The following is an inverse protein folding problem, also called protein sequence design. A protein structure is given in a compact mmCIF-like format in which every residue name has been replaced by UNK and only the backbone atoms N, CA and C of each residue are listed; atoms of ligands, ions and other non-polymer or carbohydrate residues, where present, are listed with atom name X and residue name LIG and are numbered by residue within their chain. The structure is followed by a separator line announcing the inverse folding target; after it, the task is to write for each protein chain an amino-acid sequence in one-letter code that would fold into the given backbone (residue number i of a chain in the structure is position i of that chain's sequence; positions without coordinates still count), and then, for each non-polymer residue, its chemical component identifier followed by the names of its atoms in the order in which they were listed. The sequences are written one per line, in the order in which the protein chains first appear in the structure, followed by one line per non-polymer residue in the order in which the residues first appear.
data_IF_271611981993
#
_entry.id   IF_271611981993
#
_cell.length_a   1.000
_cell.length_b   1.000
_cell.length_c   1.000
_cell.angle_alpha   90.00
_cell.angle_beta   90.00
_cell.angle_gamma   90.00
#
_symmetry.space_group_name_H-M   'P 1'
#
loop_
_entity.id
_entity.type
_entity.pdbx_description
1 polymer ?
#
# COMPACT_ATOMS: atom_id res chain seq x y z
N UNK A 1 -34.79 48.39 26.36
CA UNK A 1 -35.32 46.99 25.87
C UNK A 1 -35.36 47.82 23.55
N UNK A 2 -34.42 48.71 23.26
CA UNK A 2 -34.56 49.14 22.20
C UNK A 2 -33.54 48.86 21.30
N UNK A 3 -32.64 47.71 20.84
CA UNK A 3 -31.80 47.24 20.79
C UNK A 3 -32.18 46.30 19.36
N UNK A 4 -33.13 45.30 19.75
CA UNK A 4 -33.12 44.68 18.93
C UNK A 4 -34.02 44.51 17.47
N UNK A 5 -35.38 45.66 17.51
CA UNK A 5 -36.01 46.10 16.47
C UNK A 5 -34.80 46.41 15.18
N UNK A 6 -33.96 47.29 15.28
CA UNK A 6 -33.23 47.71 14.16
C UNK A 6 -32.46 46.36 13.55
N UNK A 7 -32.01 45.56 14.16
CA UNK A 7 -31.52 44.97 13.59
C UNK A 7 -32.42 43.46 12.61
N UNK A 8 -33.17 43.34 12.91
CA UNK A 8 -34.66 42.75 11.95
C UNK A 8 -34.90 43.66 10.97
N UNK A 9 -35.06 44.99 11.13
CA UNK A 9 -35.40 45.69 9.83
C UNK A 9 -34.20 45.81 8.88
N UNK A 10 -32.73 46.25 9.34
CA UNK A 10 -31.48 46.21 8.24
C UNK A 10 -31.61 44.44 7.54
N UNK A 11 -32.38 43.27 8.18
CA UNK A 11 -31.92 42.06 7.64
C UNK A 11 -33.08 41.97 6.77
N UNK A 12 -34.45 42.61 6.91
CA UNK A 12 -35.37 42.35 6.11
C UNK A 12 -35.12 43.09 4.43
N UNK A 13 -34.18 44.41 5.09
CA UNK A 13 -34.05 45.25 3.36
C UNK A 13 -33.17 44.42 2.86
N UNK A 14 -32.28 43.54 3.49
CA UNK A 14 -31.16 43.27 2.13
C UNK A 14 -31.81 41.73 1.81
N UNK A 15 -32.51 41.22 2.37
CA UNK A 15 -33.37 39.74 1.62
C UNK A 15 -34.17 40.35 0.46
N UNK A 16 -34.73 41.49 0.64
CA UNK A 16 -35.78 42.04 -0.84
C UNK A 16 -35.07 42.74 -1.88
N UNK A 17 -33.85 43.12 -1.01
CA UNK A 17 -32.52 43.45 -1.79
C UNK A 17 -32.35 42.86 -2.95
N UNK A 18 -32.06 41.40 -2.73
CA UNK A 18 -31.43 40.51 -2.52
C UNK A 18 -32.06 39.76 -4.05
N UNK A 19 -33.44 39.20 -3.31
CA UNK A 19 -34.37 39.42 -4.10
C UNK A 19 -34.76 39.68 -5.62
N UNK A 20 -35.22 40.74 -5.52
CA UNK A 20 -35.31 41.87 -6.31
C UNK A 20 -34.34 41.71 -7.85
N UNK A 21 -32.98 41.59 -7.38
CA UNK A 21 -31.89 41.60 -8.49
C UNK A 21 -31.76 40.15 -9.83
N UNK A 22 -32.34 39.08 -8.35
CA UNK A 22 -32.67 37.44 -9.93
C UNK A 22 -33.95 38.08 -10.58
N UNK A 23 -34.99 38.71 -10.61
CA UNK A 23 -35.90 38.62 -11.76
C UNK A 23 -35.67 40.17 -12.44
N UNK A 24 -34.79 40.76 -12.75
CA UNK A 24 -34.40 41.34 -13.92
C UNK A 24 -33.37 41.19 -14.79
N UNK A 25 -33.00 39.57 -15.06
CA UNK A 25 -32.25 39.18 -16.06
C UNK A 25 -32.79 39.78 -17.38
N UNK A 26 -31.89 40.68 -17.54
CA UNK A 26 -32.05 41.28 -19.64
C UNK A 26 -31.34 39.95 -20.32
N UNK A 27 -32.10 39.64 -20.78
CA UNK A 27 -31.60 38.35 -22.00
C UNK A 27 -31.08 39.40 -23.12
N UNK A 28 -29.47 38.97 -22.99
CA UNK A 28 -28.56 39.25 -23.90
C UNK A 28 -28.41 38.71 -24.76
N UNK A 29 -28.56 38.49 -26.06
CA UNK A 29 -28.83 37.53 -26.77
C UNK A 29 -27.31 36.66 -27.16
N UNK A 30 -27.21 35.56 -27.18
CA UNK A 30 -26.12 34.77 -27.41
C UNK A 30 -25.63 34.39 -28.22
N UNK A 31 -24.34 35.48 -28.44
CA UNK A 31 -23.20 35.33 -29.56
C UNK A 31 -22.69 33.70 -29.41
N UNK A 32 -23.51 32.97 -30.21
CA UNK A 32 -22.53 31.92 -30.39
C UNK A 32 -21.02 31.83 -30.89
N UNK A 33 -20.15 32.10 -29.95
CA UNK A 33 -18.49 31.51 -29.67
C UNK A 33 -18.63 30.00 -30.20
N UNK A 34 -18.59 29.21 -30.91
CA UNK A 34 -18.18 27.97 -31.57
C UNK A 34 -16.72 27.74 -30.90
N UNK A 35 -16.06 27.83 -29.78
CA UNK A 35 -14.50 27.23 -29.53
C UNK A 35 -14.65 26.00 -30.36
N UNK A 36 -14.12 25.92 -31.32
CA UNK A 36 -13.65 24.82 -32.12
C UNK A 36 -12.24 24.36 -31.19
N UNK A 37 -12.42 23.50 -29.97
CA UNK A 37 -11.24 23.26 -29.19
C UNK A 37 -10.97 21.95 -30.40
N UNK A 38 -9.68 22.35 -30.90
CA UNK A 38 -8.71 21.89 -31.78
C UNK A 38 -8.75 20.55 -30.87
N UNK A 39 -8.38 19.38 -30.76
CA UNK A 39 -8.05 18.01 -30.56
C UNK A 39 -6.33 18.06 -29.89
N UNK A 40 -6.48 18.55 -28.43
CA UNK A 40 -4.65 18.30 -28.26
C UNK A 40 -4.60 16.79 -28.74
N UNK A 41 -3.33 16.97 -29.21
CA UNK A 41 -2.60 15.48 -29.34
C UNK A 41 -3.02 14.62 -27.99
N UNK A 42 -3.89 13.83 -28.08
CA UNK A 42 -3.67 12.52 -26.78
C UNK A 42 -2.15 12.05 -26.88
N UNK A 43 -1.43 12.64 -26.05
CA UNK A 43 0.08 12.37 -26.02
C UNK A 43 -0.47 10.74 -25.12
N UNK A 44 -0.27 9.74 -25.75
CA UNK A 44 0.00 8.80 -24.91
C UNK A 44 0.90 8.89 -24.11
N UNK A 45 0.59 9.07 -22.70
CA UNK A 45 1.25 8.70 -21.19
C UNK A 45 1.29 7.25 -21.47
N UNK A 46 2.34 6.71 -22.27
CA UNK A 46 2.25 5.13 -21.95
C UNK A 46 2.14 5.19 -20.26
N UNK A 47 1.66 4.50 -19.55
CA UNK A 47 1.70 4.31 -18.22
C UNK A 47 3.06 3.86 -17.89
N UNK A 48 3.82 3.80 -16.57
CA UNK A 48 4.96 3.97 -16.44
C UNK A 48 4.72 2.22 -16.06
N UNK A 49 6.06 1.10 -17.14
CA UNK A 49 6.15 -0.21 -17.03
C UNK A 49 6.84 -0.37 -15.43
N UNK A 50 7.19 0.62 -14.99
CA UNK A 50 8.03 0.19 -13.53
C UNK A 50 7.00 0.68 -12.57
N UNK A 51 6.93 -0.01 -11.72
CA UNK A 51 6.03 0.22 -10.62
C UNK A 51 6.58 -0.50 -9.41
N UNK A 52 6.33 -0.04 -8.40
CA UNK A 52 6.88 -0.88 -7.05
C UNK A 52 6.06 -0.97 -5.76
N UNK A 53 5.99 -1.44 -4.79
CA UNK A 53 5.28 -1.68 -3.11
C UNK A 53 5.71 -1.83 -2.52
N UNK A 54 5.67 -0.81 -1.48
CA UNK A 54 6.64 -0.52 -0.50
C UNK A 54 6.13 -0.93 1.02
N UNK A 55 5.89 -1.80 1.73
CA UNK A 55 5.71 -2.35 3.18
C UNK A 55 6.48 -2.01 3.84
N UNK A 56 5.63 -1.59 5.63
CA UNK A 56 6.43 -1.29 6.42
C UNK A 56 5.70 -2.73 7.55
N UNK A 57 6.40 -3.13 8.55
CA UNK A 57 6.04 -4.44 9.07
C UNK A 57 5.71 -3.30 10.64
N UNK A 58 5.70 -4.39 11.50
CA UNK A 58 5.47 -4.41 13.24
C UNK A 58 5.28 -3.13 13.71
N UNK A 59 4.35 -2.40 13.19
CA UNK A 59 3.96 -1.35 13.75
C UNK A 59 4.98 -0.33 14.46
N UNK A 60 6.35 -0.32 14.07
CA UNK A 60 7.47 0.55 14.51
C UNK A 60 6.89 2.04 14.63
N UNK A 61 7.34 3.34 15.25
CA UNK A 61 7.13 4.77 15.69
C UNK A 61 8.12 5.39 14.69
N UNK A 62 9.41 4.68 14.24
CA UNK A 62 10.14 5.05 12.81
C UNK A 62 9.69 5.19 12.07
N UNK A 63 8.46 4.29 11.66
CA UNK A 63 7.82 4.55 10.18
C UNK A 63 6.94 5.49 9.90
N UNK A 64 6.17 6.02 11.64
CA UNK A 64 5.65 6.98 11.03
C UNK A 64 6.80 8.61 11.42
N UNK A 65 7.32 8.55 12.30
CA UNK A 65 8.75 9.98 12.54
C UNK A 65 9.74 9.53 11.43
N UNK A 66 10.25 8.97 10.83
CA UNK A 66 11.26 8.80 9.70
C UNK A 66 10.67 8.49 8.42
N UNK A 67 9.99 7.59 8.01
CA UNK A 67 9.84 7.03 6.99
C UNK A 67 8.76 7.82 6.11
N UNK A 68 7.49 8.28 6.84
CA UNK A 68 6.67 8.42 6.76
C UNK A 68 6.75 10.41 5.91
N UNK A 69 7.66 10.86 6.68
CA UNK A 69 8.34 12.42 5.87
C UNK A 69 8.80 12.37 4.35
N UNK A 70 9.85 11.30 4.63
CA UNK A 70 10.56 10.79 3.07
C UNK A 70 9.26 10.43 1.78
N UNK A 71 8.42 9.55 2.64
CA UNK A 71 7.42 9.42 1.51
C UNK A 71 6.69 10.46 0.74
N UNK A 72 6.09 11.37 2.13
CA UNK A 72 5.59 12.41 1.36
C UNK A 72 5.90 13.81 0.89
N UNK A 73 7.37 13.57 0.82
CA UNK A 73 8.58 14.67 0.23
C UNK A 73 8.53 14.08 -1.45
N UNK A 74 8.35 12.43 -1.79
CA UNK A 74 8.17 12.57 -2.94
C UNK A 74 7.05 11.66 -3.93
N UNK A 75 5.81 12.46 -2.71
CA UNK A 75 4.44 12.04 -3.01
C UNK A 75 3.95 10.52 -3.28
N UNK A 76 4.94 9.47 -1.86
CA UNK A 76 4.87 7.90 -2.49
C UNK A 76 3.79 7.99 -1.13
N UNK A 77 3.03 6.24 -1.46
CA UNK A 77 2.25 6.02 -0.16
C UNK A 77 2.83 4.57 -0.15
N UNK A 78 2.89 3.90 1.03
CA UNK A 78 2.98 2.81 1.51
C UNK A 78 1.94 2.02 1.91
N UNK A 79 2.12 0.94 2.19
CA UNK A 79 0.82 -0.28 3.13
C UNK A 79 1.91 -0.83 4.37
N UNK A 80 0.97 -0.64 5.16
CA UNK A 80 1.37 -0.59 6.76
C UNK A 80 1.08 -1.92 7.43
N UNK A 81 1.67 -2.16 7.74
CA UNK A 81 0.99 -3.79 8.64
C UNK A 81 0.86 -3.33 9.93
N UNK A 82 -0.39 -3.70 10.73
CA UNK A 82 -0.17 -3.32 12.12
C UNK A 82 -0.13 -4.94 12.95
N UNK A 83 0.84 -5.01 13.85
CA UNK A 83 0.22 -6.06 14.93
C UNK A 83 -0.09 -5.32 15.96
N UNK A 84 -1.28 -5.63 16.06
CA UNK A 84 -2.74 -4.91 16.83
C UNK A 84 -2.11 -4.66 18.52
N UNK A 85 -2.06 -5.60 18.96
CA UNK A 85 -1.36 -5.56 20.88
C UNK A 85 -0.26 -4.11 21.04
N UNK A 86 1.13 -4.59 19.74
CA UNK A 86 1.74 -3.69 19.72
C UNK A 86 1.61 -2.48 19.34
N UNK A 87 0.67 -1.83 19.35
CA UNK A 87 -0.01 -0.49 19.27
C UNK A 87 0.06 0.18 20.54
N UNK A 88 0.91 1.28 21.08
CA UNK A 88 1.19 2.04 21.99
C UNK A 88 1.36 1.21 23.09
N UNK A 89 2.12 -0.03 22.97
CA UNK A 89 2.36 -0.91 24.04
C UNK A 89 3.91 -0.22 24.45
N UNK A 90 4.85 0.75 24.46
CA UNK A 90 5.81 1.24 24.36
C UNK A 90 6.40 2.36 23.26
N UNK A 91 7.36 3.26 23.56
CA UNK A 91 7.49 4.05 23.04
C UNK A 91 8.12 4.07 21.20
N UNK A 92 8.83 2.53 21.21
CA UNK A 92 9.12 2.36 20.04
C UNK A 92 7.69 2.32 19.24
N UNK A 93 6.74 1.94 19.55
CA UNK A 93 5.48 1.63 18.29
C UNK A 93 4.68 2.79 18.41
N UNK A 94 3.68 2.72 17.29
CA UNK A 94 3.13 3.53 16.75
C UNK A 94 2.03 3.39 17.96
N UNK A 95 1.00 4.63 17.83
CA UNK A 95 0.21 4.88 18.64
C UNK A 95 -1.25 4.78 17.84
N UNK A 96 -2.28 4.53 18.04
CA UNK A 96 -3.60 4.48 17.27
C UNK A 96 -3.68 5.86 16.55
N UNK A 97 -3.34 7.20 17.19
CA UNK A 97 -3.56 8.17 16.99
C UNK A 97 -1.87 8.22 15.19
N UNK A 98 -1.36 7.95 15.40
CA UNK A 98 -0.32 7.71 14.28
C UNK A 98 -0.28 6.81 13.34
N UNK A 99 -1.34 6.08 13.85
CA UNK A 99 -1.84 4.75 12.65
C UNK A 99 -2.98 5.60 11.64
N UNK A 100 -4.27 6.45 12.35
CA UNK A 100 -5.51 6.97 11.81
C UNK A 100 -4.51 8.39 10.87
N UNK A 101 -3.73 8.86 11.58
CA UNK A 101 -2.85 10.06 10.75
C UNK A 101 -2.12 9.56 9.41
N UNK A 102 -1.38 8.25 9.41
CA UNK A 102 -0.94 7.50 8.18
C UNK A 102 -2.19 7.34 7.35
N UNK A 103 -3.22 7.17 7.75
CA UNK A 103 -4.72 6.21 6.87
C UNK A 103 -4.88 7.72 6.48
N UNK A 104 -5.85 8.63 7.57
CA UNK A 104 -5.86 9.97 6.62
C UNK A 104 -5.32 11.07 5.69
N UNK A 105 -4.08 10.11 5.54
CA UNK A 105 -2.79 10.67 4.79
C UNK A 105 -2.98 9.87 3.29
N UNK A 106 -3.69 8.86 3.46
CA UNK A 106 -3.51 8.57 2.39
C UNK A 106 -3.01 6.78 1.78
N UNK A 107 -1.68 6.71 3.10
CA UNK A 107 -1.50 5.13 3.45
C UNK A 107 -2.22 4.35 3.86
N UNK A 108 -2.18 2.91 2.77
CA UNK A 108 -2.97 1.54 2.85
C UNK A 108 -2.61 1.18 4.56
N UNK A 109 -3.55 0.96 5.58
CA UNK A 109 -3.19 0.38 7.06
C UNK A 109 -3.82 -1.26 6.53
N UNK A 110 -2.94 -1.98 7.07
CA UNK A 110 -3.26 -3.53 6.69
C UNK A 110 -3.23 -4.19 8.17
N UNK A 111 -3.24 -5.44 8.04
CA UNK A 111 -2.82 -6.73 9.03
C UNK A 111 -1.79 -7.28 9.30
N UNK A 112 -1.30 -7.07 10.65
CA UNK A 112 -0.17 -7.98 11.14
C UNK A 112 -0.32 -9.12 12.17
N UNK A 113 -1.31 -9.84 12.23
CA UNK A 113 -1.85 -10.57 13.70
C UNK A 113 -2.22 -9.85 14.64
N UNK A 114 -2.45 -10.57 15.45
CA UNK A 114 -2.72 -9.56 17.38
C UNK A 114 -1.26 -9.27 17.99
N UNK A 115 -0.63 -10.47 17.81
CA UNK A 115 0.70 -10.70 18.76
C UNK A 115 2.14 -10.85 18.51
N UNK A 116 2.25 -11.18 16.95
CA UNK A 116 3.27 -11.36 16.43
C UNK A 116 3.88 -12.70 16.78
N UNK A 117 2.89 -13.88 16.82
CA UNK A 117 3.31 -15.01 16.75
C UNK A 117 3.67 -16.11 15.57
N UNK A 118 4.17 -17.39 16.12
CA UNK A 118 4.67 -17.41 14.88
C UNK A 118 3.15 -19.07 14.76
N UNK A 119 3.02 -18.66 13.70
CA UNK A 119 1.55 -19.20 12.91
C UNK A 119 1.30 -20.34 12.84
N UNK A 120 2.16 -21.12 12.28
CA UNK A 120 2.62 -22.33 11.85
C UNK A 120 2.14 -23.60 13.25
N UNK A 121 2.39 -22.72 14.22
CA UNK A 121 3.15 -23.54 15.88
C UNK A 121 1.53 -23.71 16.56
N UNK A 122 0.53 -23.03 16.35
CA UNK A 122 -0.89 -22.18 16.36
C UNK A 122 -1.65 -23.68 17.02
N UNK A 123 -2.81 -23.28 17.84
CA UNK A 123 -3.86 -24.34 17.96
C UNK A 123 -5.00 -23.61 16.95
N UNK A 124 -5.42 -24.23 16.51
CA UNK A 124 -6.74 -23.77 15.71
C UNK A 124 -7.65 -22.35 16.55
N UNK A 125 -7.67 -22.29 17.75
CA UNK A 125 -7.71 -20.79 18.71
C UNK A 125 -7.54 -19.99 18.50
N UNK A 126 -6.25 -20.35 18.71
CA UNK A 126 -5.00 -19.41 18.86
C UNK A 126 -4.77 -18.93 17.83
N UNK A 127 -4.90 -19.69 16.30
CA UNK A 127 -4.89 -19.37 14.85
C UNK A 127 -6.11 -18.07 14.53
N UNK A 128 -6.96 -18.30 15.10
CA UNK A 128 -8.12 -17.74 14.43
C UNK A 128 -7.95 -16.38 15.46
N UNK A 129 -7.94 -16.44 16.75
CA UNK A 129 -7.39 -15.21 17.47
C UNK A 129 -6.47 -13.81 16.82
N UNK A 130 -5.41 -14.97 16.27
CA UNK A 130 -4.34 -13.80 15.37
C UNK A 130 -4.76 -13.44 14.50
N UNK A 131 -5.53 -14.18 13.59
CA UNK A 131 -6.16 -13.73 12.10
C UNK A 131 -7.70 -13.06 12.48
N UNK A 132 -8.48 -13.15 12.91
CA UNK A 132 -9.80 -13.00 12.91
C UNK A 132 -9.91 -11.84 14.06
N UNK A 133 -9.28 -12.14 14.74
CA UNK A 133 -9.07 -11.20 15.93
C UNK A 133 -7.85 -9.61 15.90
N UNK A 134 -7.35 -9.92 14.83
CA UNK A 134 -6.41 -8.51 14.23
C UNK A 134 -7.54 -7.78 13.49
N UNK A 135 -8.37 -8.60 11.96
CA UNK A 135 -9.47 -7.83 11.64
C UNK A 135 -10.15 -6.77 12.48
N UNK A 136 -10.84 -7.76 13.55
CA UNK A 136 -11.45 -7.18 14.30
C UNK A 136 -10.82 -5.89 14.99
N UNK A 137 -9.71 -6.06 15.60
CA UNK A 137 -9.17 -4.62 16.28
C UNK A 137 -8.94 -3.78 15.30
N UNK A 138 -8.47 -3.75 13.97
CA UNK A 138 -8.37 -3.05 13.06
C UNK A 138 -10.15 -2.09 12.72
N UNK A 139 -11.09 -3.20 12.44
CA UNK A 139 -12.06 -2.65 12.76
C UNK A 139 -12.56 -1.62 13.51
N UNK A 140 -12.61 -2.30 14.65
CA UNK A 140 -12.94 -1.23 16.21
C UNK A 140 -12.32 0.17 15.93
N UNK A 141 -10.82 0.23 15.43
CA UNK A 141 -10.72 1.55 14.89
C UNK A 141 -10.88 1.77 13.99
N UNK A 142 -11.83 1.76 12.95
CA UNK A 142 -12.55 2.32 11.67
C UNK A 142 -11.59 2.01 10.58
N UNK A 143 -10.11 1.30 10.36
CA UNK A 143 -9.70 0.62 9.08
C UNK A 143 -10.29 -0.37 9.02
N UNK A 144 -10.44 -0.56 7.70
CA UNK A 144 -10.82 -1.98 6.59
C UNK A 144 -9.99 -2.82 6.33
N UNK A 145 -8.89 -3.81 7.06
CA UNK A 145 -7.42 -3.96 6.37
C UNK A 145 -8.53 -5.22 5.79
N UNK A 146 -7.90 -5.61 4.28
CA UNK A 146 -8.27 -6.48 3.42
C UNK A 146 -6.82 -7.36 3.17
N UNK A 147 -5.97 -6.98 3.30
CA UNK A 147 -4.62 -7.95 3.10
C UNK A 147 -3.92 -8.02 4.74
N UNK A 148 -3.79 -9.26 4.94
CA UNK A 148 -2.46 -10.00 5.99
C UNK A 148 -1.60 -10.10 5.99
N UNK A 149 -0.21 -9.55 6.81
CA UNK A 149 1.09 -10.09 6.18
C UNK A 149 1.52 -11.21 7.62
N UNK A 150 2.03 -11.84 7.32
CA UNK A 150 2.48 -13.48 7.99
C UNK A 150 3.38 -12.87 8.79
N UNK A 151 3.93 -13.16 9.76
CA UNK A 151 5.32 -13.08 10.83
C UNK A 151 6.31 -13.71 10.48
N UNK A 152 6.67 -14.97 9.57
CA UNK A 152 7.96 -15.30 9.50
C UNK A 152 8.23 -15.74 8.31
N UNK A 153 7.43 -14.79 7.85
CA UNK A 153 7.51 -15.56 5.78
C UNK A 153 7.66 -17.11 5.27
N UNK A 154 7.57 -18.20 6.28
CA UNK A 154 7.74 -19.28 5.85
C UNK A 154 6.46 -19.86 5.81
N UNK A 155 5.31 -19.30 5.83
CA UNK A 155 4.01 -20.00 6.24
C UNK A 155 3.16 -20.50 4.99
N UNK A 156 3.51 -19.96 3.58
CA UNK A 156 3.77 -19.67 2.57
C UNK A 156 2.84 -20.71 1.92
N UNK A 157 3.13 -22.14 2.49
CA UNK A 157 2.95 -23.14 1.92
C UNK A 157 2.35 -24.23 3.02
N UNK A 158 1.81 -23.54 4.00
CA UNK A 158 0.67 -24.41 5.20
C UNK A 158 -0.77 -24.40 5.16
N UNK A 159 -1.22 -25.09 4.51
CA UNK A 159 -2.73 -24.78 4.64
C UNK A 159 -3.74 -24.53 5.71
N UNK A 160 -3.16 -24.91 6.29
CA UNK A 160 -4.00 -24.46 7.55
C UNK A 160 -4.16 -23.02 7.81
N UNK A 161 -2.78 -22.19 7.84
CA UNK A 161 -2.72 -20.74 8.01
C UNK A 161 -3.08 -20.10 7.01
N UNK A 162 -2.74 -20.77 5.52
CA UNK A 162 -3.90 -19.63 4.64
C UNK A 162 -5.41 -19.93 4.48
N UNK A 163 -5.53 -21.73 4.86
CA UNK A 163 -7.31 -21.27 5.09
C UNK A 163 -7.60 -20.39 5.78
N UNK A 164 -7.07 -20.49 6.91
CA UNK A 164 -7.61 -19.43 8.33
C UNK A 164 -7.77 -17.98 8.11
N UNK A 165 -6.30 -17.58 6.90
CA UNK A 165 -6.12 -15.91 6.73
C UNK A 165 -7.51 -15.66 5.19
N UNK A 166 -7.74 -16.65 4.47
CA UNK A 166 -8.41 -16.59 3.14
C UNK A 166 -10.23 -16.35 3.80
N UNK A 167 -10.34 -17.30 5.12
CA UNK A 167 -11.60 -16.43 5.69
C UNK A 167 -12.40 -15.05 5.48
N UNK A 168 -10.94 -14.07 6.26
CA UNK A 168 -11.05 -12.79 6.28
C UNK A 168 -10.46 -11.85 5.64
N UNK A 169 -9.75 -12.16 5.05
CA UNK A 169 -8.48 -11.45 4.05
C UNK A 169 -8.62 -11.39 2.81
N UNK A 170 -8.28 -10.66 1.58
CA UNK A 170 -8.56 -11.15 0.11
C UNK A 170 -7.08 -11.10 -0.42
N UNK A 171 -6.26 -11.01 0.62
CA UNK A 171 -4.63 -11.26 -0.10
C UNK A 171 -3.49 -11.50 1.17
N UNK A 172 -2.57 -12.19 1.08
CA UNK A 172 -1.90 -11.91 1.83
C UNK A 172 -0.17 -12.03 1.44
N UNK A 173 0.50 -11.40 2.64
CA UNK A 173 1.91 -11.02 1.67
C UNK A 173 2.49 -12.51 3.03
N UNK A 174 3.27 -13.36 2.20
CA UNK A 174 3.84 -14.21 2.93
C UNK A 174 4.77 -14.80 2.11
N UNK A 175 5.81 -14.74 2.46
CA UNK A 175 7.07 -15.16 1.61
C UNK A 175 8.37 -14.27 1.15
N UNK A 176 9.55 -14.67 1.56
CA UNK A 176 10.58 -14.11 0.68
C UNK A 176 10.80 -14.23 -1.01
N UNK A 177 10.61 -13.71 -1.52
CA UNK A 177 11.50 -12.68 -3.29
C UNK A 177 11.75 -11.83 -3.85
N UNK A 178 11.84 -11.33 -4.45
CA UNK A 178 11.98 -10.04 -4.89
C UNK A 178 10.87 -9.77 -6.03
N UNK A 179 10.63 -10.62 -6.27
CA UNK A 179 8.93 -10.07 -7.26
C UNK A 179 7.41 -10.98 -7.08
N UNK A 180 6.87 -10.17 -7.15
CA UNK A 180 5.45 -10.79 -6.81
C UNK A 180 5.42 -10.26 -8.70
N UNK A 181 4.13 -11.65 -8.70
CA UNK A 181 3.77 -12.07 -10.14
C UNK A 181 2.71 -12.04 -10.03
N UNK A 182 1.89 -11.22 -10.80
CA UNK A 182 0.69 -11.14 -11.23
C UNK A 182 -0.48 -12.35 -11.35
N UNK A 183 0.43 -13.46 -12.38
CA UNK A 183 -0.11 -14.67 -12.26
C UNK A 183 0.68 -15.72 -12.43
N UNK A 184 0.34 -16.81 -12.38
CA UNK A 184 1.74 -18.09 -12.26
C UNK A 184 2.69 -18.23 -13.67
N UNK A 185 2.15 -17.70 -14.56
CA UNK A 185 3.06 -17.58 -15.84
C UNK A 185 4.48 -16.83 -15.30
N UNK A 186 4.40 -16.06 -14.57
CA UNK A 186 5.56 -14.86 -14.24
C UNK A 186 6.24 -15.89 -13.28
N UNK A 187 5.78 -16.96 -12.52
CA UNK A 187 6.70 -17.27 -11.72
C UNK A 187 7.42 -18.91 -13.04
N UNK A 188 6.73 -19.41 -13.41
CA UNK A 188 7.34 -20.34 -14.33
C UNK A 188 8.80 -19.66 -15.33
N UNK A 189 9.11 -18.13 -15.67
CA UNK A 189 9.85 -17.49 -16.13
C UNK A 189 10.98 -17.13 -15.57
N UNK A 190 10.72 -17.26 -14.02
CA UNK A 190 11.55 -16.58 -13.16
C UNK A 190 12.17 -17.94 -12.45
N UNK A 191 13.21 -18.23 -12.18
CA UNK A 191 13.55 -19.44 -11.20
C UNK A 191 12.53 -20.24 -10.40
N UNK A 192 11.76 -19.11 -10.01
CA UNK A 192 10.57 -19.48 -8.53
C UNK A 192 9.90 -20.16 -8.85
N UNK A 193 10.54 -21.43 -8.51
CA UNK A 193 9.23 -22.64 -8.91
C UNK A 193 7.99 -22.66 -8.35
N UNK A 194 7.72 -21.63 -7.48
CA UNK A 194 6.59 -21.67 -6.54
C UNK A 194 5.07 -20.54 -6.91
N UNK A 195 4.22 -20.66 -7.74
CA UNK A 195 3.79 -20.30 -8.19
C UNK A 195 2.37 -20.77 -6.63
N UNK A 196 2.57 -21.46 -6.26
CA UNK A 196 1.46 -21.86 -5.71
C UNK A 196 0.41 -21.48 -3.94
N UNK A 197 -0.16 -20.64 -4.74
CA UNK A 197 -1.48 -20.74 -3.44
C UNK A 197 -2.37 -21.73 -3.70
N UNK A 198 -2.00 -23.29 -4.20
CA UNK A 198 -2.46 -24.51 -4.44
C UNK A 198 -1.83 -25.09 -3.84
N UNK A 199 -2.80 -26.57 -2.78
CA UNK A 199 -2.29 -27.83 -3.14
C UNK A 199 -2.31 -28.47 -3.71
N UNK A 200 -1.73 -29.56 -3.55
CA UNK A 200 -1.61 -30.73 -4.58
C UNK A 200 -3.01 -31.01 -4.61
N UNK A 201 -3.79 -31.55 -3.65
CA UNK A 201 -4.93 -31.55 -4.22
C UNK A 201 -6.02 -30.96 -4.45
N UNK A 202 -5.47 -29.37 -4.80
CA UNK A 202 -6.25 -28.58 -5.81
C UNK A 202 -7.43 -27.91 -4.98
N UNK A 203 -7.43 -27.39 -3.42
CA UNK A 203 -7.99 -27.08 -2.79
C UNK A 203 -8.11 -25.67 -2.49
N UNK A 204 -6.75 -25.11 -3.00
CA UNK A 204 -6.88 -23.24 -3.15
C UNK A 204 -6.24 -22.66 -4.51
N UNK A 205 -7.13 -22.59 -4.78
CA UNK A 205 -7.10 -21.71 -6.20
C UNK A 205 -6.68 -20.39 -6.40
N UNK A 206 -6.36 -19.87 -5.26
CA UNK A 206 -5.74 -18.27 -5.35
C UNK A 206 -4.75 -17.83 -5.97
N UNK A 207 -4.03 -18.61 -7.06
CA UNK A 207 -2.55 -18.06 -7.66
C UNK A 207 -2.09 -16.88 -6.52
N UNK A 208 -1.00 -16.73 -6.55
CA UNK A 208 -0.07 -15.39 -5.41
C UNK A 208 -1.16 -14.71 -4.50
N UNK A 209 -2.41 -14.92 -4.14
CA UNK A 209 -3.11 -13.56 -3.52
C UNK A 209 -2.90 -13.84 -2.29
N UNK A 210 -2.70 -15.55 -1.92
CA UNK A 210 -2.04 -15.57 -0.55
C UNK A 210 -0.90 -16.36 -0.05
N UNK A 211 -0.15 -15.79 -1.42
CA UNK A 211 1.66 -16.16 -1.15
C UNK A 211 2.45 -14.67 -1.72
N UNK A 212 1.94 -13.33 -1.83
CA UNK A 212 2.34 -12.27 -1.97
C UNK A 212 3.77 -12.02 -1.38
N UNK A 213 4.75 -11.78 -2.20
CA UNK A 213 6.09 -12.22 -1.80
C UNK A 213 6.94 -11.11 -1.65
N UNK A 214 7.91 -10.90 -0.43
CA UNK A 214 8.26 -9.29 -0.79
C UNK A 214 9.97 -10.03 -0.50
N UNK A 215 11.09 -8.53 -1.16
CA UNK A 215 12.45 -8.70 -0.68
C UNK A 215 12.18 -7.87 0.93
N UNK A 216 12.62 -8.62 1.73
CA UNK A 216 12.16 -7.93 3.33
C UNK A 216 14.11 -7.05 3.52
N UNK A 217 13.63 -5.94 3.05
CA UNK A 217 14.98 -4.72 3.17
C UNK A 217 15.66 -4.82 4.86
N UNK A 218 16.33 -5.67 5.35
CA UNK A 218 16.97 -6.07 6.51
C UNK A 218 18.68 -6.52 6.36
N UNK A 219 19.30 -6.23 7.90
CA UNK A 219 20.25 -6.84 7.29
C UNK A 219 20.82 -8.21 7.60
N UNK A 220 19.40 -8.92 7.00
CA UNK A 220 19.86 -10.82 7.08
C UNK A 220 21.25 -11.23 6.54
N UNK A 221 21.32 -10.87 5.30
CA UNK A 221 22.28 -11.68 4.79
C UNK A 221 23.36 -11.02 5.17
N UNK A 222 24.59 -11.73 5.70
CA UNK A 222 25.46 -11.50 6.36
C UNK A 222 26.50 -11.30 5.41
N UNK A 223 26.95 -11.16 4.06
CA UNK A 223 27.41 -10.89 2.93
C UNK A 223 26.98 -9.68 2.78
N UNK A 224 25.98 -8.44 3.01
CA UNK A 224 26.14 -7.46 3.08
C UNK A 224 26.15 -6.96 4.15
N UNK A 225 26.68 -7.30 5.62
CA UNK A 225 26.74 -6.76 6.28
C UNK A 225 26.90 -5.06 6.69
N UNK A 226 25.98 -4.63 7.21
CA UNK A 226 25.67 -3.11 7.13
C UNK A 226 26.64 -2.24 5.84
N UNK A 227 26.76 -2.62 4.92
CA UNK A 227 27.21 -1.47 4.02
C UNK A 227 26.27 -1.21 3.22
N UNK A 228 25.68 0.08 3.40
CA UNK A 228 25.19 0.44 3.00
C UNK A 228 24.64 1.10 1.67
N UNK A 229 26.14 1.35 1.09
CA UNK A 229 26.22 1.15 -0.66
C UNK A 229 26.10 -0.07 -1.25
N UNK A 230 26.07 -1.59 -0.46
CA UNK A 230 26.04 -2.52 -1.06
C UNK A 230 24.68 -3.18 -0.97
N UNK A 231 23.71 -2.42 0.12
CA UNK A 231 22.40 -2.62 0.01
C UNK A 231 21.63 -2.04 -0.89
N UNK A 232 22.13 -0.44 -0.89
CA UNK A 232 21.19 0.54 -2.04
C UNK A 232 21.99 -0.14 -3.37
N UNK A 233 23.11 -0.92 -3.75
CA UNK A 233 22.73 -1.90 -5.01
C UNK A 233 22.29 -3.00 -5.42
N UNK A 234 22.08 -3.81 -4.04
CA UNK A 234 21.00 -4.70 -4.20
C UNK A 234 19.21 -4.19 -4.53
N UNK A 235 19.21 -3.30 -3.62
CA UNK A 235 17.82 -2.28 -3.95
C UNK A 235 17.29 -2.46 -5.09
N UNK A 236 18.28 -1.61 -5.71
CA UNK A 236 18.26 -1.11 -7.11
C UNK A 236 18.38 -1.85 -8.31
N UNK A 237 19.23 -3.39 -7.99
CA UNK A 237 19.26 -4.90 -8.37
C UNK A 237 17.66 -5.23 -8.18
N UNK A 238 16.96 -4.90 -7.32
CA UNK A 238 15.61 -5.58 -6.81
C UNK A 238 14.56 -4.89 -7.59
N UNK A 239 14.40 -3.63 -7.19
CA UNK A 239 13.52 -2.67 -7.99
C UNK A 239 13.33 -3.13 -9.56
N UNK A 240 14.63 -3.14 -10.14
CA UNK A 240 14.41 -3.39 -12.09
C UNK A 240 13.98 -4.92 -12.33
N UNK A 241 14.52 -5.63 -11.41
CA UNK A 241 14.05 -7.19 -11.88
C UNK A 241 12.81 -7.26 -12.25
N UNK A 242 11.95 -6.46 -11.83
CA UNK A 242 10.63 -6.32 -13.48
C UNK A 242 11.21 -6.47 -14.48
N UNK A 243 12.25 -5.42 -14.92
CA UNK A 243 12.29 -5.33 -16.35
C UNK A 243 12.52 -6.31 -17.35
N UNK A 244 12.66 -7.91 -16.70
CA UNK A 244 12.89 -8.76 -17.61
C UNK A 244 11.58 -9.36 -18.00
N UNK A 245 10.51 -8.58 -17.35
CA UNK A 245 9.16 -9.42 -17.26
C UNK A 245 7.79 -8.55 -17.81
N UNK A 246 7.88 -7.29 -17.65
CA UNK A 246 7.12 -6.12 -17.74
C UNK A 246 7.85 -5.77 -19.12
N UNK A 247 6.65 -4.94 -19.94
CA UNK A 247 6.83 -4.69 -21.63
C UNK A 247 6.70 -2.85 -21.01
N UNK A 248 7.08 -2.49 -22.38
CA UNK A 248 7.74 -0.90 -22.32
C UNK A 248 6.04 -0.64 -23.07
N UNK A 249 5.21 -1.67 -23.50
CA UNK A 249 3.70 -1.52 -23.93
C UNK A 249 2.68 -0.77 -22.48
N UNK A 250 3.21 -0.45 -21.48
CA UNK A 250 2.78 -0.75 -20.49
C UNK A 250 2.48 -2.49 -19.54
N UNK A 251 2.32 -3.14 -20.04
CA UNK A 251 1.82 -4.57 -19.92
C UNK A 251 2.43 -4.57 -18.35
N UNK A 252 2.19 -4.67 -17.14
CA UNK A 252 3.07 -5.65 -16.34
C UNK A 252 2.67 -6.61 -15.52
N UNK A 253 3.61 -7.25 -15.64
CA UNK A 253 3.22 -9.17 -15.41
C UNK A 253 4.01 -8.94 -13.98
N UNK A 254 4.95 -8.23 -13.33
CA UNK A 254 6.04 -8.36 -12.20
C UNK A 254 6.01 -7.09 -11.44
N UNK A 255 5.60 -6.95 -10.27
CA UNK A 255 6.06 -6.43 -9.32
C UNK A 255 6.71 -6.39 -8.17
N UNK A 256 8.06 -5.45 -7.88
CA UNK A 256 8.66 -5.48 -6.99
C UNK A 256 8.02 -5.22 -5.65
N UNK A 257 8.21 -5.45 -4.43
CA UNK A 257 7.70 -5.86 -2.90
C UNK A 257 8.40 -5.45 -2.28
N UNK A 258 8.60 -4.63 -1.31
CA UNK A 258 10.53 -4.51 -0.74
C UNK A 258 9.61 -3.94 0.76
N UNK A 259 9.69 -5.00 1.56
CA UNK A 259 9.23 -4.68 3.05
C UNK A 259 10.59 -3.94 3.67
N UNK A 260 9.95 -3.16 4.48
CA UNK A 260 10.84 -2.13 5.50
C UNK A 260 10.74 -2.78 7.39
N UNK A 261 11.53 -2.75 7.89
CA UNK A 261 11.03 -2.26 9.54
C UNK A 261 11.01 -0.92 9.74
N UNK A 262 12.58 -1.07 11.03
CA UNK A 262 12.73 0.01 11.41
C UNK A 262 13.44 1.23 10.54
N UNK A 263 13.08 2.32 10.46
CA UNK A 263 14.07 2.93 9.88
C UNK A 263 14.24 4.10 10.49
N UNK A 264 15.78 3.71 11.13
CA UNK A 264 16.64 4.58 11.91
C UNK A 264 18.10 4.97 11.97
N UNK A 265 18.61 6.02 12.48
CA UNK A 265 20.30 6.30 11.87
C UNK A 265 20.99 4.91 12.58
N UNK A 266 20.32 4.30 13.91
CA UNK A 266 20.97 3.31 14.41
C UNK A 266 21.03 2.09 13.95
N UNK A 267 22.14 1.42 13.68
CA UNK A 267 21.57 0.16 13.28
C UNK A 267 21.64 -1.01 13.82
N UNK A 268 20.47 -1.86 13.43
CA UNK A 268 20.00 -2.78 14.21
C UNK A 268 20.01 -4.19 13.15
N UNK A 269 19.51 -5.54 13.54
CA UNK A 269 19.51 -6.48 12.64
C UNK A 269 18.37 -6.16 11.60
N UNK A 270 17.50 -5.36 11.99
CA UNK A 270 16.17 -5.01 11.32
C UNK A 270 16.36 -3.86 10.60
N UNK A 271 16.98 -2.86 10.36
CA UNK A 271 16.80 -1.87 10.74
C UNK A 271 17.29 -1.42 9.37
N UNK A 272 17.19 0.08 8.66
CA UNK A 272 17.05 0.55 7.29
C UNK A 272 17.50 1.75 8.10
N UNK A 273 19.07 1.98 7.35
CA UNK A 273 19.33 3.80 7.95
C UNK A 273 18.62 4.80 7.07
N UNK A 274 18.47 5.95 7.84
CA UNK A 274 17.79 7.00 7.02
C UNK A 274 18.01 7.53 6.14
N UNK A 275 19.87 7.48 5.74
CA UNK A 275 20.27 8.66 4.49
C UNK A 275 20.17 7.25 3.59
N UNK A 276 19.79 6.02 3.95
CA UNK A 276 20.07 5.01 2.75
C UNK A 276 18.36 4.98 2.17
N UNK A 277 17.55 4.75 2.85
CA UNK A 277 15.92 5.00 2.91
C UNK A 277 15.89 6.60 1.62
N UNK A 278 16.35 7.56 2.36
CA UNK A 278 16.37 8.57 1.23
C UNK A 278 16.55 8.78 0.03
N UNK A 279 18.01 7.91 -0.10
CA UNK A 279 18.60 7.43 -1.32
C UNK A 279 17.78 6.59 -2.40
N UNK A 280 16.90 5.53 -1.47
CA UNK A 280 15.84 4.24 -2.16
C UNK A 280 15.11 4.73 -2.81
N UNK A 281 14.31 6.07 -2.01
CA UNK A 281 13.32 6.77 -2.47
C UNK A 281 13.50 7.57 -3.81
N UNK A 282 14.60 8.44 -3.41
CA UNK A 282 15.07 9.35 -4.39
C UNK A 282 15.44 8.45 -5.74
N UNK A 283 16.46 7.05 -5.52
CA UNK A 283 16.31 6.90 -6.56
C UNK A 283 14.71 6.15 -7.53
N UNK A 284 13.80 5.72 -6.84
CA UNK A 284 12.38 5.36 -7.03
C UNK A 284 11.70 6.82 -7.93
N UNK A 285 11.95 7.88 -7.71
CA UNK A 285 11.28 9.01 -7.91
C UNK A 285 11.95 9.36 -9.58
N UNK A 286 13.29 9.47 -9.18
CA UNK A 286 14.23 10.11 -10.46
C UNK A 286 14.33 9.22 -11.47
N UNK A 287 14.40 8.12 -11.70
CA UNK A 287 13.68 7.11 -12.15
C UNK A 287 12.25 6.37 -13.28
N UNK A 288 10.96 7.19 -12.33
CA UNK A 288 9.72 6.84 -12.94
C UNK A 288 9.09 6.09 -12.71
N UNK A 289 9.46 5.70 -11.01
CA UNK A 289 8.53 4.55 -10.87
C UNK A 289 7.08 4.69 -9.94
N UNK A 290 6.12 4.17 -10.22
CA UNK A 290 4.92 4.19 -9.96
C UNK A 290 5.20 3.71 -8.82
N UNK A 291 4.92 4.00 -7.55
CA UNK A 291 5.40 3.68 -6.10
C UNK A 291 3.63 3.52 -6.03
N UNK A 292 3.20 2.32 -5.62
CA UNK A 292 1.69 1.78 -5.72
C UNK A 292 1.82 0.93 -4.03
N UNK A 293 0.32 0.96 -3.62
CA UNK A 293 -0.40 0.36 -2.09
C UNK A 293 -1.01 -0.82 -2.55
N UNK A 294 -0.39 -1.68 -1.53
CA UNK A 294 -1.38 -3.40 -1.57
C UNK A 294 -2.88 -3.43 -1.99
N UNK A 295 -3.67 -2.63 -1.31
CA UNK A 295 -4.86 -2.13 -1.77
C UNK A 295 -5.40 -1.72 -3.23
N UNK A 296 -4.61 -1.39 -4.04
CA UNK A 296 -4.38 -1.40 -5.26
C UNK A 296 -4.75 -3.20 -5.86
N UNK A 297 -4.38 -3.91 -5.20
CA UNK A 297 -4.72 -4.89 -6.03
C UNK A 297 -5.99 -5.12 -6.01
N UNK A 298 -5.92 -6.39 -7.24
CA UNK A 298 -7.58 -6.63 -7.68
C UNK A 298 -7.48 -8.56 -7.60
N UNK A 299 -8.19 -9.04 -7.44
CA UNK A 299 -8.47 -10.55 -8.12
C UNK A 299 -9.45 -10.47 -8.89
N UNK A 300 -9.29 -11.31 -9.98
CA UNK A 300 -10.02 -12.09 -11.27
C UNK A 300 -10.56 -13.37 -10.55
N UNK A 301 -11.72 -13.66 -9.64
CA UNK A 301 -11.74 -15.27 -9.76
C UNK A 301 -12.02 -16.19 -10.59
N UNK A 302 -12.91 -15.52 -11.72
CA UNK A 302 -13.02 -16.58 -13.31
C UNK A 302 -11.78 -16.47 -13.88
N UNK A 303 -10.75 -15.81 -13.94
CA UNK A 303 -9.36 -15.92 -14.13
C UNK A 303 -8.47 -16.35 -13.92
N UNK A 304 -8.57 -16.59 -12.24
CA UNK A 304 -7.80 -17.21 -11.45
C UNK A 304 -6.02 -16.27 -11.82
N UNK A 305 -6.41 -14.62 -11.70
CA UNK A 305 -5.07 -13.81 -11.68
C UNK A 305 -5.52 -12.84 -10.81
N UNK A 306 -4.43 -12.08 -10.47
CA UNK A 306 -3.94 -11.08 -10.10
C UNK A 306 -3.84 -9.48 -10.48
N UNK A 307 -4.55 -8.22 -10.84
CA UNK A 307 -4.05 -7.49 -11.28
C UNK A 307 -4.13 -6.40 -10.65
N UNK A 308 -3.74 -4.81 -11.21
CA UNK A 308 -3.56 -3.60 -10.77
C UNK A 308 -4.62 -3.21 -10.93
N UNK A 309 -5.26 -2.42 -9.59
CA UNK A 309 -6.42 -1.19 -10.37
C UNK A 309 -5.85 0.12 -10.17
N UNK A 310 -5.73 1.21 -11.24
CA UNK A 310 -5.08 2.16 -11.43
C UNK A 310 -3.86 2.61 -11.62
N UNK A 311 -2.97 2.13 -12.00
CA UNK A 311 -1.72 2.46 -12.38
C UNK A 311 -1.65 4.04 -12.81
N UNK A 312 -0.94 4.93 -12.37
CA UNK A 312 -1.19 6.39 -12.61
C UNK A 312 -0.76 6.38 -14.05
N UNK A 313 -0.77 7.20 -14.57
CA UNK A 313 -0.14 7.51 -15.82
C UNK A 313 0.96 8.53 -15.44
N UNK A 314 2.04 8.32 -15.32
CA UNK A 314 3.16 9.23 -15.66
C UNK A 314 3.01 10.18 -15.94
#
# INVERSE_FOLDING_TARGET
MEGSEWRFQALLVFIVALVTLILTGSFLPAIGYSIQLSPTPSGNSSASSKVVMLTFGDTLKSQFTNAKPILDKYGFKGSFFITCLWVGSDKARMTWQDILALQMDGQNIESKTMTHRRMTSLSPNDLNYEVAGSKKCLADHGINATIFATTHGNEWNNATVINAIAKYYNFAVNGFAPLMFLHCDGYKQSSQHDCRTYLDNGTLTFANRYSIREWSHNNIDKAYSYNDTKIFQRFVQEVNSQNRFNKDNGTTTAVPVIGYHDIVNNKTRDSTDVNLFVQEMKYLHDNGFSVLTLNQLGYDTNRNVTYINNIPSS
#
